data_IF_281849288166
#
_entry.id   IF_281849288166
#
_cell.length_a   1.000
_cell.length_b   1.000
_cell.length_c   1.000
_cell.angle_alpha   90.00
_cell.angle_beta   90.00
_cell.angle_gamma   90.00
#
_symmetry.space_group_name_H-M   'P 1'
#
loop_
_entity.id
_entity.type
_entity.pdbx_description
1 polymer ?
#
# COMPACT_ATOMS: atom_id res chain seq x y z
N UNK A 1 3.61 10.95 -15.32
CA UNK A 1 2.18 10.53 -14.44
C UNK A 1 1.92 9.63 -14.56
N UNK A 2 1.23 8.87 -13.10
CA UNK A 2 1.23 7.29 -13.18
C UNK A 2 -0.18 7.26 -13.30
N UNK A 3 -0.35 6.81 -14.29
CA UNK A 3 -2.24 6.43 -14.40
C UNK A 3 -3.07 5.69 -13.39
N UNK A 4 -4.05 6.15 -12.74
CA UNK A 4 -4.80 5.80 -11.79
C UNK A 4 -5.26 4.08 -12.03
N UNK A 5 -4.82 3.58 -12.78
CA UNK A 5 -4.92 1.76 -12.64
C UNK A 5 -3.36 1.83 -12.14
N UNK A 6 -1.94 2.35 -12.55
CA UNK A 6 -0.70 1.80 -11.89
C UNK A 6 -0.48 2.05 -10.59
N UNK A 7 -1.85 2.70 -10.03
CA UNK A 7 -2.10 3.29 -8.17
C UNK A 7 -3.15 2.20 -7.47
N UNK A 8 -2.90 1.19 -6.74
CA UNK A 8 -3.22 0.89 -5.53
C UNK A 8 -3.79 2.13 -4.29
N UNK A 9 -4.57 2.24 -3.16
CA UNK A 9 -4.85 2.59 -2.29
C UNK A 9 -5.05 1.71 -1.12
N UNK A 10 -3.83 1.69 -0.17
CA UNK A 10 -3.45 1.40 0.81
C UNK A 10 -4.65 2.29 2.27
N UNK A 11 -4.99 1.86 3.14
CA UNK A 11 -5.54 2.59 3.64
C UNK A 11 -5.89 1.95 5.24
N UNK A 12 -5.18 2.94 6.44
CA UNK A 12 -4.96 2.26 8.11
C UNK A 12 -6.38 1.64 8.76
N UNK A 13 -5.86 0.23 9.02
CA UNK A 13 -6.75 -0.42 10.11
C UNK A 13 -6.54 0.16 11.40
N UNK A 14 -7.12 -0.21 12.57
CA UNK A 14 -7.50 -0.70 13.88
C UNK A 14 -5.75 -1.54 13.65
N UNK A 15 -5.02 -1.08 14.76
CA UNK A 15 -4.06 -2.24 14.95
C UNK A 15 -2.91 -2.20 14.58
N UNK A 16 -2.59 -1.32 13.40
CA UNK A 16 -1.55 -0.70 12.79
C UNK A 16 -1.54 -1.71 11.45
N UNK A 17 -2.78 -2.12 10.84
CA UNK A 17 -2.79 -2.96 9.53
C UNK A 17 -3.47 -1.92 8.28
N UNK A 18 -3.23 -2.45 7.40
CA UNK A 18 -3.18 -1.92 6.05
C UNK A 18 -4.23 -2.61 5.14
N UNK A 19 -4.92 -1.82 4.78
CA UNK A 19 -6.49 -2.76 3.54
C UNK A 19 -5.77 -1.83 2.44
N UNK A 20 -6.38 -2.36 0.93
CA UNK A 20 -6.15 -2.32 -0.08
C UNK A 20 -7.35 -1.81 -0.42
N UNK A 21 -7.73 -1.04 -1.27
CA UNK A 21 -9.35 -0.50 -1.46
C UNK A 21 -9.18 1.11 -1.94
N UNK A 22 -9.66 1.02 -3.25
CA UNK A 22 -10.08 2.34 -3.74
C UNK A 22 -10.96 3.61 -2.96
N UNK A 23 -12.18 2.49 -3.04
CA UNK A 23 -12.89 3.58 -2.22
C UNK A 23 -13.29 3.16 -0.54
N UNK A 24 -12.88 2.51 0.20
CA UNK A 24 -12.61 2.36 1.44
C UNK A 24 -12.65 3.90 2.49
N UNK A 25 -13.51 3.97 3.66
CA UNK A 25 -13.01 5.08 4.36
C UNK A 25 -12.02 5.21 4.98
N UNK A 26 -11.49 6.01 5.70
CA UNK A 26 -10.52 6.78 6.33
C UNK A 26 -9.23 7.07 5.74
N UNK A 27 -7.78 7.16 6.63
CA UNK A 27 -6.71 8.41 5.50
C UNK A 27 -6.29 6.95 4.85
N UNK A 28 -5.92 7.26 3.37
CA UNK A 28 -5.19 6.19 2.50
C UNK A 28 -3.64 6.82 2.00
N UNK A 29 -3.16 6.13 1.65
CA UNK A 29 -2.02 6.17 0.81
C UNK A 29 -2.00 5.55 -0.39
N UNK A 30 -1.34 6.05 -1.56
CA UNK A 30 -1.10 5.87 -3.16
C UNK A 30 -0.14 5.17 -3.07
N UNK A 31 0.04 3.57 -3.51
CA UNK A 31 1.20 2.78 -3.87
C UNK A 31 1.19 2.76 -5.16
N UNK A 32 2.31 2.02 -6.15
CA UNK A 32 2.33 1.64 -7.30
C UNK A 32 1.60 0.04 -7.51
N UNK A 33 0.94 -0.31 -8.48
CA UNK A 33 0.03 -1.24 -8.23
C UNK A 33 1.12 -2.25 -8.53
N UNK A 34 1.72 -2.54 -9.55
CA UNK A 34 2.66 -3.62 -10.09
C UNK A 34 4.37 -3.93 -9.57
N UNK A 35 4.63 -3.25 -8.34
CA UNK A 35 5.60 -3.00 -8.25
C UNK A 35 5.49 -3.23 -6.25
N UNK A 36 6.29 -4.36 -5.43
CA UNK A 36 6.57 -4.35 -4.38
C UNK A 36 7.77 -3.31 -3.94
N UNK A 37 8.77 -3.05 -5.07
CA UNK A 37 9.37 -2.41 -4.47
C UNK A 37 9.03 -0.68 -4.01
N UNK A 38 8.24 -0.48 -4.65
CA UNK A 38 7.71 0.88 -4.28
C UNK A 38 7.33 0.54 -2.52
N UNK A 39 6.84 -0.55 -2.01
CA UNK A 39 6.11 -0.75 -0.96
C UNK A 39 7.54 -0.56 -0.32
N UNK A 40 8.58 -1.31 -0.60
CA UNK A 40 9.97 -0.97 0.21
C UNK A 40 10.66 0.08 0.17
N UNK A 41 10.24 0.94 -0.43
CA UNK A 41 10.62 2.52 -0.99
C UNK A 41 10.05 3.09 0.11
N UNK A 42 8.55 2.92 0.30
CA UNK A 42 8.16 4.09 1.64
C UNK A 42 8.33 3.19 2.71
N UNK A 43 8.55 1.81 2.99
CA UNK A 43 8.27 1.70 4.50
C UNK A 43 10.08 2.34 5.46
N UNK A 44 11.00 1.97 3.84
CA UNK A 44 12.36 2.61 4.60
C UNK A 44 12.56 4.17 4.96
N UNK A 45 11.27 5.09 4.12
CA UNK A 45 11.18 6.05 4.41
C UNK A 45 9.64 6.58 5.35
N UNK A 46 9.77 5.50 6.13
CA UNK A 46 8.39 5.79 6.53
C UNK A 46 7.11 6.56 5.89
N UNK A 47 7.09 6.09 4.87
CA UNK A 47 5.93 7.25 4.53
C UNK A 47 4.93 6.81 4.30
N UNK A 48 4.11 5.51 4.74
CA UNK A 48 3.03 5.11 5.32
C UNK A 48 2.80 5.20 6.82
N UNK A 49 3.61 5.63 7.87
CA UNK A 49 3.44 5.82 8.40
C UNK A 49 3.08 7.45 8.84
N UNK A 50 3.17 8.18 7.95
CA UNK A 50 2.92 9.50 8.20
C UNK A 50 2.15 10.03 7.14
N UNK A 51 1.85 9.52 6.33
CA UNK A 51 0.59 9.46 5.06
C UNK A 51 -0.75 9.12 6.02
N UNK A 52 -0.38 8.30 6.61
CA UNK A 52 -1.86 7.58 7.36
C UNK A 52 -1.86 7.87 8.74
N UNK A 53 -0.81 8.75 9.08
CA UNK A 53 -0.79 8.98 11.15
C UNK A 53 -1.16 7.64 11.30
N UNK A 54 -0.62 6.70 11.82
CA UNK A 54 -0.13 5.34 12.32
C UNK A 54 0.91 4.62 12.24
N UNK A 55 1.48 4.17 13.47
CA UNK A 55 2.81 3.02 13.39
C UNK A 55 2.23 1.87 12.66
N UNK A 56 2.65 1.31 10.88
CA UNK A 56 2.33 0.59 10.27
C UNK A 56 3.42 -0.41 10.60
N UNK A 57 2.42 -1.94 10.89
CA UNK A 57 3.48 -3.20 11.43
C UNK A 57 4.12 -3.92 10.17
N UNK A 58 5.12 -4.34 10.39
CA UNK A 58 5.85 -4.51 9.16
C UNK A 58 5.05 -6.02 8.07
N UNK A 59 4.03 -7.22 9.53
CA UNK A 59 3.19 -7.51 8.72
C UNK A 59 2.25 -7.23 7.68
N UNK A 60 1.36 -5.74 8.21
CA UNK A 60 0.19 -5.35 7.17
C UNK A 60 1.37 -5.04 6.08
N UNK A 61 2.66 -4.79 5.91
CA UNK A 61 3.37 -4.87 4.66
C UNK A 61 3.49 -5.67 3.94
N UNK A 62 3.62 -6.66 4.72
CA UNK A 62 4.21 -8.65 4.18
C UNK A 62 2.67 -8.51 3.35
N UNK A 63 1.57 -7.99 3.53
CA UNK A 63 0.81 -8.56 3.09
C UNK A 63 0.02 -7.80 1.63
N UNK A 64 0.74 -6.20 1.82
CA UNK A 64 -0.05 -5.75 1.04
C UNK A 64 1.32 -5.97 -0.54
N UNK A 65 2.81 -5.70 -0.27
CA UNK A 65 3.54 -6.53 -0.98
C UNK A 65 3.19 -7.89 -1.81
N UNK A 66 2.12 -8.94 -1.02
CA UNK A 66 1.99 -10.27 -1.30
C UNK A 66 0.49 -9.55 -2.08
N UNK A 67 -0.12 -8.78 -2.02
CA UNK A 67 -1.33 -8.56 -2.88
C UNK A 67 -0.88 -8.01 -4.34
N UNK A 68 0.17 -7.20 -4.36
CA UNK A 68 0.84 -6.51 -5.13
C UNK A 68 1.24 -7.50 -6.27
N UNK A 69 1.87 -8.12 -5.57
CA UNK A 69 2.87 -9.52 -6.60
C UNK A 69 1.78 -10.41 -7.56
N UNK A 70 0.69 -10.37 -6.43
CA UNK A 70 -0.11 -11.10 -7.02
C UNK A 70 -1.01 -10.09 -8.51
N UNK A 71 -1.02 -9.24 -8.30
CA UNK A 71 -1.90 -7.73 -9.09
C UNK A 71 -1.04 -7.57 -10.21
N UNK A 72 0.03 -7.34 -10.12
CA UNK A 72 1.22 -7.40 -11.27
C UNK A 72 1.31 -8.95 -11.63
N UNK A 73 1.55 -9.96 -11.41
CA UNK A 73 1.02 -11.23 -12.46
C UNK A 73 -0.28 -12.06 -12.82
N UNK A 74 -0.92 -10.52 -13.35
CA UNK A 74 -2.42 -10.52 -13.60
C UNK A 74 -2.50 -9.76 -14.92
N UNK A 75 -1.74 -8.30 -14.90
CA UNK A 75 -1.57 -7.39 -15.88
C UNK A 75 -0.27 -8.14 -16.65
N UNK A 76 0.59 -8.88 -16.59
CA UNK A 76 1.70 -9.00 -17.51
C UNK A 76 1.30 -10.68 -18.35
#
# INVERSE_FOLDING_TARGET
>A
MASPDELVRVVAQPGGGLAVGRTRPGRGAWVCAGSPACVDAAERRKAFDRALRTTVHGHALDEVRTILAERGRLDS
#
